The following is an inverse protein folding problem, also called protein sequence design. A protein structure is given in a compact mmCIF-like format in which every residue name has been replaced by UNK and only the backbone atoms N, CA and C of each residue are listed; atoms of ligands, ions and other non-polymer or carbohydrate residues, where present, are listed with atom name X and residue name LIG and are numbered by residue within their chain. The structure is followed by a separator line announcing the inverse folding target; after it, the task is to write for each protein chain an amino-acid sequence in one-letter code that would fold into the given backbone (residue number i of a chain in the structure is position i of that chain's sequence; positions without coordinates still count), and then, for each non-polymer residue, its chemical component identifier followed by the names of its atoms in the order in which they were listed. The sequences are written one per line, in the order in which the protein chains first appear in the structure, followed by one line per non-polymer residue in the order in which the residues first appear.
data_IF_957505924618
#
_entry.id   IF_957505924618
#
_cell.length_a   1.000
_cell.length_b   1.000
_cell.length_c   1.000
_cell.angle_alpha   90.00
_cell.angle_beta   90.00
_cell.angle_gamma   90.00
#
_symmetry.space_group_name_H-M   'P 1'
#
loop_
_entity.id
_entity.type
_entity.pdbx_description
1 polymer ?
#
# COMPACT_ATOMS: atom_id res chain seq x y z
N UNK A 1 6.05 -17.13 -42.56
CA UNK A 1 4.86 -15.81 -41.91
C UNK A 1 4.48 -16.27 -41.04
N UNK A 2 4.50 -16.23 -40.21
CA UNK A 2 3.85 -16.28 -38.89
C UNK A 2 3.01 -15.53 -38.45
N UNK A 3 1.88 -15.69 -38.84
CA UNK A 3 0.47 -14.02 -38.22
C UNK A 3 0.74 -13.53 -36.67
N UNK A 4 1.66 -12.94 -36.71
CA UNK A 4 1.43 -11.65 -35.94
C UNK A 4 -0.32 -11.14 -35.76
N UNK A 5 -0.63 -11.93 -35.07
CA UNK A 5 -2.05 -12.33 -34.39
C UNK A 5 -1.85 -10.75 -33.39
N UNK A 6 -2.02 -9.29 -33.53
CA UNK A 6 -1.88 -8.10 -32.64
C UNK A 6 -2.16 -8.06 -31.15
N UNK A 7 -1.84 -8.37 -30.36
CA UNK A 7 -1.65 -8.46 -28.78
C UNK A 7 -2.89 -7.68 -28.61
N UNK A 8 -3.25 -6.55 -29.37
CA UNK A 8 -4.24 -5.71 -29.22
C UNK A 8 -5.48 -6.62 -29.39
N UNK A 9 -5.89 -7.45 -30.16
CA UNK A 9 -6.79 -8.30 -30.55
C UNK A 9 -6.88 -9.23 -29.41
N UNK A 10 -5.92 -9.79 -28.92
CA UNK A 10 -5.97 -10.93 -27.92
C UNK A 10 -6.51 -10.32 -26.59
N UNK A 11 -5.96 -9.03 -26.51
CA UNK A 11 -6.71 -8.26 -25.21
C UNK A 11 -7.79 -8.23 -25.19
N UNK A 12 -8.21 -7.53 -26.40
CA UNK A 12 -9.77 -7.10 -26.94
C UNK A 12 -10.45 -8.46 -27.02
N UNK A 13 -10.14 -9.78 -27.05
CA UNK A 13 -11.02 -10.95 -27.09
C UNK A 13 -10.91 -11.61 -25.67
N UNK A 14 -10.02 -11.73 -25.21
CA UNK A 14 -9.56 -11.76 -23.39
C UNK A 14 -11.27 -10.82 -22.90
N UNK A 15 -11.09 -9.88 -23.12
CA UNK A 15 -12.23 -8.83 -22.17
C UNK A 15 -13.36 -9.19 -22.57
N UNK A 16 -13.71 -9.90 -24.27
CA UNK A 16 -14.84 -10.18 -24.23
C UNK A 16 -15.55 -11.38 -23.62
N UNK A 17 -14.42 -12.31 -23.16
CA UNK A 17 -14.59 -14.07 -22.46
C UNK A 17 -14.87 -13.83 -21.24
N UNK A 18 -14.32 -12.29 -20.69
CA UNK A 18 -14.31 -12.01 -19.08
C UNK A 18 -16.01 -11.70 -19.15
N UNK A 19 -16.36 -10.73 -20.44
CA UNK A 19 -18.00 -10.70 -20.18
C UNK A 19 -18.73 -11.35 -20.53
N UNK A 20 -18.79 -12.65 -20.93
CA UNK A 20 -19.86 -13.49 -20.97
C UNK A 20 -19.50 -14.38 -19.84
N UNK A 21 -18.72 -14.57 -18.84
CA UNK A 21 -18.60 -15.14 -18.03
C UNK A 21 -19.43 -14.71 -16.85
N UNK A 22 -19.09 -13.30 -16.70
CA UNK A 22 -19.48 -12.56 -15.43
C UNK A 22 -20.86 -11.48 -15.60
N UNK A 23 -21.39 -11.50 -16.90
CA UNK A 23 -22.29 -11.21 -17.31
C UNK A 23 -22.41 -9.82 -17.92
N UNK A 24 -20.91 -8.59 -17.97
CA UNK A 24 -20.85 -7.54 -17.88
C UNK A 24 -19.65 -7.14 -18.90
N UNK A 25 -19.57 -5.96 -19.47
CA UNK A 25 -18.99 -5.78 -20.90
C UNK A 25 -17.62 -5.22 -20.84
N UNK A 26 -16.86 -5.72 -21.77
CA UNK A 26 -15.09 -4.80 -22.46
C UNK A 26 -15.20 -3.32 -21.52
N UNK A 27 -16.14 -2.65 -21.21
CA UNK A 27 -16.07 -0.84 -20.51
C UNK A 27 -15.75 -1.55 -18.92
N UNK A 28 -15.13 -2.22 -18.88
CA UNK A 28 -15.07 -2.61 -17.04
C UNK A 28 -13.68 -2.69 -16.45
N UNK A 29 -12.34 -2.40 -17.59
CA UNK A 29 -11.00 -1.92 -17.45
C UNK A 29 -11.34 0.00 -17.05
N UNK A 30 -12.36 0.28 -17.70
CA UNK A 30 -12.62 1.33 -17.96
C UNK A 30 -14.43 1.72 -16.24
N UNK A 31 -14.69 0.81 -16.20
CA UNK A 31 -15.82 0.98 -14.95
C UNK A 31 -15.44 0.51 -14.01
N UNK A 32 -14.62 -0.43 -13.45
CA UNK A 32 -13.67 -0.32 -11.99
C UNK A 32 -12.93 1.07 -12.05
N UNK A 33 -12.62 1.79 -13.10
CA UNK A 33 -12.28 3.31 -12.65
C UNK A 33 -13.93 3.96 -12.84
N UNK A 34 -14.84 3.75 -13.91
CA UNK A 34 -15.87 4.59 -14.11
C UNK A 34 -17.37 4.59 -13.44
N UNK A 35 -17.19 3.18 -13.69
CA UNK A 35 -17.80 2.35 -11.97
C UNK A 35 -17.03 2.76 -10.58
N UNK A 36 -16.41 3.41 -10.61
CA UNK A 36 -15.51 3.38 -9.53
C UNK A 36 -15.50 5.47 -9.43
N UNK A 37 -15.21 5.87 -10.61
CA UNK A 37 -15.84 7.17 -10.50
C UNK A 37 -17.39 7.61 -10.73
N UNK A 38 -18.28 6.76 -11.03
CA UNK A 38 -19.77 6.86 -10.73
C UNK A 38 -20.49 6.26 -9.31
N UNK A 39 -20.00 5.17 -8.87
CA UNK A 39 -19.80 4.63 -8.01
C UNK A 39 -18.84 5.59 -6.75
N UNK A 40 -17.69 6.22 -6.66
CA UNK A 40 -17.24 7.94 -6.27
C UNK A 40 -17.98 8.75 -7.26
N UNK A 41 -19.34 8.30 -7.25
CA UNK A 41 -20.18 9.56 -8.08
C UNK A 41 -20.41 10.05 -6.27
N UNK A 42 -20.11 9.95 -5.23
CA UNK A 42 -19.76 10.21 -3.83
C UNK A 42 -19.45 11.48 -3.60
N UNK A 43 -20.10 12.35 -3.11
CA UNK A 43 -19.29 13.72 -2.86
C UNK A 43 -18.01 13.52 -2.55
N UNK A 44 -16.89 12.68 -1.74
CA UNK A 44 -15.62 12.46 -1.33
C UNK A 44 -14.62 12.58 -3.01
N UNK A 45 -14.72 11.73 -3.94
CA UNK A 45 -13.71 12.06 -4.58
C UNK A 45 -13.63 13.57 -5.32
N UNK A 46 -14.58 13.69 -5.89
CA UNK A 46 -14.76 15.47 -6.06
C UNK A 46 -14.65 16.33 -5.46
N UNK A 47 -14.78 15.84 -4.31
CA UNK A 47 -14.17 16.54 -2.76
C UNK A 47 -12.41 16.86 -2.73
N UNK A 48 -12.00 15.31 -2.91
CA UNK A 48 -10.33 15.52 -2.88
C UNK A 48 -9.89 15.66 -4.64
N UNK A 49 -10.81 15.95 -5.30
CA UNK A 49 -9.77 16.31 -6.46
C UNK A 49 -10.52 17.80 -6.45
N UNK A 50 -11.04 18.39 -6.31
CA UNK A 50 -11.97 19.75 -5.58
C UNK A 50 -10.55 20.40 -4.83
N UNK A 51 -10.46 19.75 -3.28
CA UNK A 51 -9.39 19.66 -2.88
C UNK A 51 -8.07 19.81 -2.96
N UNK A 52 -8.07 19.11 -3.81
CA UNK A 52 -6.40 19.31 -5.09
C UNK A 52 -6.41 20.12 -5.78
N UNK A 53 -7.22 20.50 -6.18
CA UNK A 53 -7.36 21.31 -7.45
C UNK A 53 -7.51 23.20 -6.43
N UNK A 54 -8.26 22.75 -5.60
CA UNK A 54 -8.17 24.41 -4.51
C UNK A 54 -7.22 24.41 -4.01
N UNK A 55 -5.92 23.52 -3.57
CA UNK A 55 -4.71 23.40 -2.62
C UNK A 55 -3.67 23.44 -3.48
N UNK A 56 -3.52 24.03 -4.05
CA UNK A 56 -2.46 23.98 -5.55
C UNK A 56 -0.85 22.94 -4.75
N UNK A 57 -0.75 23.44 -3.81
CA UNK A 57 0.72 22.64 -3.62
C UNK A 57 0.68 20.91 -3.06
N UNK A 58 -0.68 20.49 -2.89
CA UNK A 58 -1.09 18.82 -3.17
C UNK A 58 -0.91 18.31 -4.47
N UNK A 59 -1.31 19.48 -5.12
CA UNK A 59 -1.61 18.88 -6.44
C UNK A 59 -0.55 19.17 -7.10
N UNK A 60 0.75 19.87 -6.49
CA UNK A 60 2.20 19.91 -7.27
C UNK A 60 2.79 18.82 -6.91
N UNK A 61 2.52 18.51 -5.39
CA UNK A 61 3.67 17.49 -4.47
C UNK A 61 3.00 15.98 -5.85
N UNK A 62 1.57 15.90 -5.89
CA UNK A 62 1.15 14.23 -6.73
C UNK A 62 1.60 14.57 -8.27
N UNK A 63 1.48 15.69 -8.99
CA UNK A 63 2.22 15.61 -9.85
C UNK A 63 3.79 15.51 -10.41
N UNK A 64 4.32 15.89 -9.07
CA UNK A 64 6.16 15.53 -8.90
C UNK A 64 5.90 14.24 -8.63
N UNK A 65 5.70 13.31 -8.34
CA UNK A 65 5.78 12.32 -7.79
C UNK A 65 5.60 11.39 -9.08
N UNK A 66 4.69 11.62 -10.24
CA UNK A 66 3.88 11.27 -10.94
C UNK A 66 5.11 11.33 -12.28
N UNK A 67 5.90 12.78 -12.35
CA UNK A 67 6.35 12.86 -13.37
C UNK A 67 7.84 12.43 -13.25
N UNK A 68 8.28 12.63 -11.69
CA UNK A 68 9.52 11.91 -11.81
C UNK A 68 9.73 10.68 -11.74
N UNK A 69 8.68 9.91 -11.58
CA UNK A 69 8.46 7.75 -11.04
C UNK A 69 9.67 7.21 -12.14
N UNK A 70 10.45 6.58 -12.26
CA UNK A 70 11.10 6.00 -13.40
C UNK A 70 10.32 4.75 -14.03
N UNK A 71 9.14 4.50 -13.38
CA UNK A 71 7.88 3.41 -13.43
C UNK A 71 6.80 4.14 -14.63
N UNK A 72 7.02 5.30 -14.34
CA UNK A 72 5.61 5.96 -15.48
C UNK A 72 6.39 6.52 -16.81
N UNK A 73 5.91 5.76 -18.15
CA UNK A 73 6.51 6.26 -19.18
C UNK A 73 6.87 7.60 -19.56
N UNK A 74 7.94 8.06 -19.81
CA UNK A 74 7.94 9.37 -20.33
C UNK A 74 7.18 9.63 -21.78
N UNK A 75 6.18 10.63 -22.12
CA UNK A 75 5.70 10.71 -23.16
C UNK A 75 3.53 10.59 -22.83
N UNK A 76 3.34 10.39 -21.72
CA UNK A 76 2.25 10.07 -21.24
C UNK A 76 2.21 11.35 -21.07
N UNK A 77 1.13 11.75 -22.10
CA UNK A 77 0.90 13.57 -21.76
C UNK A 77 -0.05 14.13 -20.40
N UNK A 78 1.25 14.35 -19.68
CA UNK A 78 1.05 14.45 -18.25
C UNK A 78 1.22 15.96 -18.05
N UNK A 79 1.89 16.52 -18.95
CA UNK A 79 2.00 17.98 -19.43
C UNK A 79 0.88 19.17 -19.50
N UNK A 80 -0.07 19.73 -18.35
CA UNK A 80 -0.99 20.06 -18.12
C UNK A 80 -2.20 19.32 -18.08
N UNK A 81 -2.32 18.27 -17.89
CA UNK A 81 -3.80 17.80 -18.03
C UNK A 81 -4.08 17.96 -16.28
N UNK A 82 -5.37 17.98 -15.63
CA UNK A 82 -6.41 18.72 -14.48
C UNK A 82 -6.06 16.65 -13.66
N UNK A 83 -5.84 17.14 -12.10
CA UNK A 83 -5.39 15.42 -11.30
C UNK A 83 -6.49 14.37 -12.04
N UNK A 84 -7.73 14.78 -12.57
CA UNK A 84 -8.49 13.93 -12.87
C UNK A 84 -8.37 12.86 -14.59
N UNK A 85 -7.47 13.99 -14.70
CA UNK A 85 -6.83 13.06 -16.20
C UNK A 85 -5.85 12.55 -16.16
N UNK A 86 -4.70 12.32 -15.21
CA UNK A 86 -3.73 11.87 -14.80
C UNK A 86 -3.78 10.58 -14.14
N UNK A 87 -4.99 10.69 -13.12
CA UNK A 87 -5.56 9.64 -12.58
C UNK A 87 -6.32 8.72 -13.31
N UNK A 88 -6.81 9.36 -14.60
CA UNK A 88 -7.03 7.97 -15.96
C UNK A 88 -6.06 7.75 -16.62
N UNK A 89 -5.06 8.52 -16.52
CA UNK A 89 -3.74 8.31 -17.74
C UNK A 89 -3.41 6.57 -16.82
N UNK A 90 -2.80 7.17 -15.67
CA UNK A 90 -2.41 5.77 -14.75
C UNK A 90 -3.36 4.65 -14.63
N UNK A 91 -4.33 4.43 -14.97
CA UNK A 91 -5.12 3.63 -15.15
C UNK A 91 -5.20 2.46 -15.67
N UNK A 92 -4.27 2.89 -16.73
CA UNK A 92 -3.65 1.83 -18.09
C UNK A 92 -2.43 1.39 -17.70
N UNK A 93 -1.84 0.35 -18.18
CA UNK A 93 -1.03 -0.06 -18.18
C UNK A 93 0.14 0.11 -18.98
N UNK A 94 0.19 0.56 -20.15
CA UNK A 94 0.63 1.19 -21.11
C UNK A 94 1.49 2.84 -20.59
N UNK A 95 0.80 2.77 -19.33
CA UNK A 95 1.58 4.46 -18.44
C UNK A 95 2.88 4.32 -17.74
N UNK A 96 2.97 2.59 -17.28
CA UNK A 96 4.26 1.89 -16.91
C UNK A 96 5.08 0.95 -17.72
N UNK A 97 6.26 1.43 -17.12
CA UNK A 97 7.32 0.76 -17.45
C UNK A 97 6.93 -0.89 -17.28
N UNK A 98 6.30 -1.14 -16.24
CA UNK A 98 6.44 -2.70 -15.40
C UNK A 98 4.48 -3.07 -15.54
N UNK A 99 4.41 -3.66 -15.93
CA UNK A 99 2.79 -4.03 -15.94
C UNK A 99 2.11 -4.61 -14.53
N UNK A 100 3.59 -5.35 -13.31
CA UNK A 100 3.31 -5.92 -12.30
C UNK A 100 3.28 -4.68 -11.58
N UNK A 101 3.99 -3.62 -11.69
CA UNK A 101 3.64 -2.13 -10.68
C UNK A 101 2.57 -1.66 -10.93
N UNK A 102 1.92 -1.55 -12.75
CA UNK A 102 1.13 -1.02 -12.58
C UNK A 102 -0.30 -1.81 -11.76
N UNK A 103 0.03 -2.58 -11.70
CA UNK A 103 -0.94 -4.04 -10.91
C UNK A 103 -1.37 -3.69 -9.56
N UNK A 104 -0.11 -3.51 -8.79
CA UNK A 104 -0.01 -3.23 -7.55
C UNK A 104 -0.54 -2.13 -7.47
N UNK A 105 -0.47 -0.47 -8.19
CA UNK A 105 -0.71 0.95 -7.69
C UNK A 105 -2.20 0.40 -8.02
N UNK A 106 -2.65 -0.35 -9.11
CA UNK A 106 -4.28 -0.30 -8.99
C UNK A 106 -4.89 -0.79 -8.04
N UNK A 107 -4.23 -2.22 -7.57
CA UNK A 107 -5.05 -2.29 -6.11
C UNK A 107 -4.77 -2.20 -5.11
N UNK A 108 -3.34 -1.02 -4.64
CA UNK A 108 -3.40 0.04 -3.51
C UNK A 108 -4.49 0.47 -3.37
N UNK A 109 -5.09 1.34 -5.16
CA UNK A 109 -5.57 2.58 -5.37
C UNK A 109 -7.19 1.93 -4.64
N UNK A 110 -7.81 0.97 -5.26
CA UNK A 110 -8.94 0.27 -5.54
C UNK A 110 -9.02 0.17 -4.03
N UNK A 111 -8.31 -1.16 -3.15
CA UNK A 111 -8.32 -0.97 -2.06
C UNK A 111 -8.50 -0.35 -1.09
N UNK A 112 -7.81 0.89 -1.29
CA UNK A 112 -7.82 2.16 -0.12
C UNK A 112 -9.49 2.69 -0.61
N UNK A 113 -9.98 2.34 -1.37
CA UNK A 113 -11.31 3.36 -1.53
C UNK A 113 -12.66 2.48 -1.69
N UNK A 114 -12.31 0.97 -1.65
CA UNK A 114 -13.71 0.01 -1.59
C UNK A 114 -13.47 0.12 0.28
N UNK A 115 -12.23 0.36 0.73
CA UNK A 115 -12.06 0.40 2.50
C UNK A 115 -12.98 2.08 2.73
N UNK A 116 -12.73 2.72 2.58
CA UNK A 116 -12.91 3.75 2.86
C UNK A 116 -14.89 4.08 2.75
N UNK A 117 -15.20 3.40 1.49
CA UNK A 117 -16.75 3.47 1.42
C UNK A 117 -17.31 2.61 2.32
N UNK A 118 -17.08 1.13 2.28
CA UNK A 118 -17.71 0.24 3.01
C UNK A 118 -17.11 0.44 4.29
N UNK A 119 -16.15 0.36 4.84
CA UNK A 119 -15.91 0.41 6.47
C UNK A 119 -15.18 2.02 7.27
N UNK A 120 -14.95 2.58 6.67
CA UNK A 120 -14.47 4.05 7.04
C UNK A 120 -15.60 4.71 7.71
N UNK A 121 -17.40 4.77 7.18
CA UNK A 121 -18.33 5.63 7.25
C UNK A 121 -18.42 5.52 8.86
N UNK A 122 -18.28 4.28 9.69
CA UNK A 122 -18.61 3.46 11.16
C UNK A 122 -17.14 4.15 11.36
N UNK A 123 -17.11 4.23 13.14
CA UNK A 123 -16.18 4.39 14.00
C UNK A 123 -15.02 3.16 13.98
N UNK A 124 -14.03 3.03 13.83
CA UNK A 124 -13.13 2.50 13.87
C UNK A 124 -12.21 2.72 15.19
N UNK A 125 -11.74 1.65 15.96
CA UNK A 125 -10.01 1.62 16.70
C UNK A 125 -9.00 1.41 16.13
N UNK A 126 -8.31 2.22 16.06
CA UNK A 126 -6.90 2.74 15.83
C UNK A 126 -6.21 1.25 15.03
N UNK A 127 -6.14 0.28 16.13
CA UNK A 127 -6.05 -0.74 15.93
C UNK A 127 -6.39 -2.07 14.97
N UNK A 128 -7.79 -1.66 14.42
CA UNK A 128 -8.35 -1.98 13.35
C UNK A 128 -8.48 -1.90 11.87
N UNK A 129 -7.81 -0.36 12.14
CA UNK A 129 -8.06 0.43 10.42
C UNK A 129 -7.15 -0.32 9.45
N UNK A 130 -5.87 -0.33 10.22
CA UNK A 130 -4.88 -1.10 9.23
C UNK A 130 -5.15 -2.34 8.59
N UNK A 131 -5.88 -2.84 9.55
CA UNK A 131 -6.40 -4.84 9.53
C UNK A 131 -7.37 -4.80 8.22
N UNK A 132 -8.32 -3.68 8.82
CA UNK A 132 -9.27 -3.81 7.50
C UNK A 132 -9.07 -2.98 6.23
N UNK A 133 -8.49 -1.90 5.88
CA UNK A 133 -7.56 -1.89 5.22
C UNK A 133 -6.70 -2.44 4.09
N UNK A 134 -5.65 -2.98 4.59
CA UNK A 134 -4.95 -4.39 4.04
C UNK A 134 -6.08 -5.55 3.59
N UNK A 135 -6.96 -6.18 4.36
CA UNK A 135 -7.94 -6.91 3.91
C UNK A 135 -8.53 -6.65 2.63
N UNK A 136 -9.11 -5.60 2.38
CA UNK A 136 -9.42 -4.97 1.19
C UNK A 136 -8.28 -4.60 0.07
N UNK A 137 -6.94 -4.73 0.57
CA UNK A 137 -6.05 -4.34 -0.58
C UNK A 137 -5.90 -5.88 -0.90
N UNK A 138 -5.95 -6.88 -0.60
CA UNK A 138 -5.48 -8.16 -0.31
C UNK A 138 -6.55 -8.90 -1.59
N UNK A 139 -8.18 -8.72 -1.02
CA UNK A 139 -8.66 -8.52 -2.20
C UNK A 139 -8.85 -7.89 -3.51
N UNK A 140 -8.60 -6.86 -3.57
CA UNK A 140 -8.11 -6.49 -4.72
C UNK A 140 -7.50 -6.81 -5.61
N UNK A 141 -6.31 -7.37 -4.91
CA UNK A 141 -4.58 -7.95 -5.42
C UNK A 141 -5.18 -8.78 -6.03
N UNK A 142 -6.02 -10.18 -5.53
CA UNK A 142 -6.21 -11.25 -6.14
C UNK A 142 -7.47 -11.01 -7.40
N UNK A 143 -8.35 -10.12 -7.16
CA UNK A 143 -9.10 -10.14 -8.34
C UNK A 143 -8.49 -9.38 -9.85
N UNK A 144 -7.79 -8.29 -8.94
CA UNK A 144 -6.51 -7.62 -10.37
C UNK A 144 -5.77 -8.79 -10.90
N UNK A 145 -5.33 -9.56 -10.22
CA UNK A 145 -4.20 -10.57 -10.77
C UNK A 145 -4.99 -11.95 -11.82
N UNK A 146 -5.86 -12.23 -11.10
CA UNK A 146 -7.27 -12.98 -12.11
C UNK A 146 -7.67 -12.54 -13.12
N UNK A 147 -8.21 -11.10 -13.35
CA UNK A 147 -8.63 -10.37 -14.53
C UNK A 147 -7.05 -10.13 -15.04
N UNK A 148 -5.85 -9.44 -14.72
CA UNK A 148 -4.63 -9.44 -15.23
C UNK A 148 -4.48 -10.42 -16.28
N UNK A 149 -4.21 -11.72 -15.43
CA UNK A 149 -3.58 -13.22 -16.07
C UNK A 149 -4.60 -13.40 -17.27
N UNK A 150 -5.79 -12.52 -17.48
CA UNK A 150 -6.39 -13.75 -19.16
C UNK A 150 -6.22 -12.43 -20.28
N UNK A 151 -5.27 -11.15 -19.70
CA UNK A 151 -4.57 -10.54 -20.69
C UNK A 151 -3.50 -10.49 -20.81
N UNK A 152 -2.53 -10.77 -20.29
CA UNK A 152 -1.20 -10.59 -20.05
C UNK A 152 0.08 -12.19 -20.47
N UNK A 153 -1.31 -13.11 -20.76
CA UNK A 153 -0.40 -14.73 -21.09
C UNK A 153 -0.08 -15.18 -19.27
N UNK A 154 0.14 -15.93 -19.15
CA UNK A 154 0.33 -16.67 -18.36
C UNK A 154 1.98 -16.54 -17.04
N UNK A 155 2.57 -15.65 -18.16
CA UNK A 155 4.23 -15.14 -17.92
C UNK A 155 3.87 -13.74 -16.87
N UNK A 156 3.25 -12.83 -16.73
CA UNK A 156 2.68 -12.07 -16.17
C UNK A 156 2.27 -12.37 -14.94
N UNK A 157 2.70 -12.53 -13.83
CA UNK A 157 2.20 -12.94 -12.22
C UNK A 157 2.21 -11.62 -11.87
N UNK A 158 0.62 -11.53 -11.77
CA UNK A 158 0.14 -9.61 -10.67
C UNK A 158 0.57 -9.09 -9.77
N UNK A 159 -0.10 -8.65 -9.06
CA UNK A 159 0.37 -7.89 -7.66
C UNK A 159 -0.27 -9.35 -6.89
N UNK A 160 0.90 -9.22 -5.88
CA UNK A 160 0.39 -10.35 -4.12
C UNK A 160 0.59 -9.51 -3.26
N UNK A 161 -0.48 -9.49 -2.41
CA UNK A 161 -0.22 -9.06 -0.95
C UNK A 161 -0.68 -10.29 -0.11
N UNK A 162 0.23 -10.36 0.84
CA UNK A 162 -0.01 -11.12 2.03
C UNK A 162 0.27 -10.66 3.35
N UNK A 163 -0.67 -11.58 4.29
CA UNK A 163 -0.41 -10.96 5.65
C UNK A 163 0.12 -11.70 6.11
N UNK A 164 1.43 -12.20 6.84
CA UNK A 164 2.06 -13.45 8.21
C UNK A 164 1.48 -12.41 9.55
N UNK A 165 1.14 -13.84 9.77
CA UNK A 165 0.76 -13.32 11.34
C UNK A 165 1.66 -14.32 12.12
N UNK A 166 2.34 -13.20 13.41
CA UNK A 166 3.70 -13.26 13.88
C UNK A 166 3.34 -13.72 15.26
N UNK A 167 1.94 -13.78 15.36
CA UNK A 167 1.22 -14.41 16.51
C UNK A 167 2.61 -15.04 18.02
N UNK A 168 2.73 -14.67 18.45
CA UNK A 168 3.77 -14.89 19.56
C UNK A 168 3.24 -14.84 20.42
N UNK A 169 3.15 -16.67 21.11
CA UNK A 169 2.66 -17.37 22.09
C UNK A 169 2.10 -16.37 23.34
N UNK A 170 1.15 -16.17 23.56
CA UNK A 170 0.54 -15.72 24.76
C UNK A 170 0.48 -14.29 25.29
N UNK A 171 0.99 -13.47 24.30
CA UNK A 171 0.74 -11.96 24.28
C UNK A 171 0.03 -11.32 23.31
N UNK A 172 -1.81 -10.97 23.84
CA UNK A 172 -2.48 -9.87 22.99
C UNK A 172 -1.85 -8.55 23.91
N UNK A 173 -1.54 -7.93 22.87
CA UNK A 173 -1.65 -6.65 22.61
C UNK A 173 -1.35 -5.46 23.72
N UNK A 174 -0.21 -4.61 23.66
CA UNK A 174 0.05 -3.80 24.47
C UNK A 174 0.34 -2.42 24.03
N UNK A 175 0.60 -2.77 22.27
CA UNK A 175 1.19 -1.47 21.94
C UNK A 175 0.29 -1.06 20.50
N UNK A 176 -0.10 -0.02 20.72
CA UNK A 176 -1.12 0.52 19.26
C UNK A 176 -0.48 0.39 18.16
N UNK A 177 -0.72 0.07 17.02
CA UNK A 177 -0.72 0.55 16.07
C UNK A 177 0.19 0.62 14.86
N UNK A 178 1.27 0.48 14.99
CA UNK A 178 2.44 0.00 14.44
C UNK A 178 2.06 -0.71 13.14
N UNK A 179 2.56 -0.97 11.97
CA UNK A 179 1.95 -1.95 10.91
C UNK A 179 3.17 -2.40 10.05
N UNK A 180 4.21 -3.11 10.05
CA UNK A 180 5.59 -3.69 9.39
C UNK A 180 4.63 -3.94 8.14
N UNK A 181 5.52 -3.25 7.30
CA UNK A 181 4.92 -3.33 5.25
C UNK A 181 6.22 -3.90 5.00
N UNK A 182 6.17 -4.74 4.18
CA UNK A 182 7.55 -4.84 3.20
C UNK A 182 6.92 -4.92 1.90
N UNK A 183 7.94 -4.13 1.01
CA UNK A 183 6.96 -3.33 -0.48
C UNK A 183 8.50 -3.66 -1.45
N UNK A 184 7.93 -5.04 -1.91
CA UNK A 184 9.06 -6.02 -2.90
C UNK A 184 9.05 -5.52 -4.47
N UNK A 185 9.86 -5.37 -5.38
CA UNK A 185 9.08 -5.71 -6.82
C UNK A 185 10.81 -5.61 -7.61
N UNK A 186 10.68 -6.06 -8.73
CA UNK A 186 11.86 -6.43 -9.52
C UNK A 186 12.13 -5.14 -10.33
N UNK A 187 13.33 -4.50 -10.00
CA UNK A 187 14.11 -3.08 -9.91
C UNK A 187 14.50 -3.54 -11.79
N UNK A 188 14.88 -2.42 -12.94
CA UNK A 188 15.08 -2.53 -13.89
C UNK A 188 16.23 -3.11 -14.41
N UNK A 189 17.30 -3.56 -13.19
CA UNK A 189 18.10 -3.98 -13.50
C UNK A 189 17.92 -5.81 -13.38
N UNK A 190 16.80 -5.87 -13.11
CA UNK A 190 16.24 -7.68 -13.05
C UNK A 190 16.45 -8.46 -11.78
N UNK A 191 16.54 -7.29 -10.83
CA UNK A 191 17.01 -7.71 -9.56
C UNK A 191 15.75 -7.35 -8.66
N UNK A 192 15.38 -7.99 -7.67
CA UNK A 192 13.80 -7.89 -7.05
C UNK A 192 14.59 -7.42 -5.42
N UNK A 193 14.07 -5.89 -5.54
CA UNK A 193 14.77 -5.00 -4.52
C UNK A 193 13.03 -5.30 -3.33
N UNK A 194 13.62 -5.35 -2.09
CA UNK A 194 12.63 -4.83 -1.08
C UNK A 194 13.04 -3.57 -0.08
N UNK A 195 11.93 -2.47 0.42
CA UNK A 195 11.79 -1.71 1.12
C UNK A 195 10.91 -1.66 2.34
N UNK A 196 11.72 -1.85 3.35
CA UNK A 196 10.59 -2.10 4.65
C UNK A 196 9.75 -0.60 4.71
N UNK A 197 8.79 -0.23 5.39
CA UNK A 197 7.93 0.47 5.73
C UNK A 197 7.09 0.17 7.29
N UNK A 198 7.83 1.68 8.05
CA UNK A 198 6.94 0.80 9.28
C UNK A 198 5.51 1.91 9.17
N UNK A 199 4.31 2.39 9.31
CA UNK A 199 3.07 2.64 9.32
C UNK A 199 2.59 2.85 10.45
N UNK A 200 2.08 4.09 11.42
CA UNK A 200 1.53 3.92 12.04
C UNK A 200 -0.07 4.75 11.54
N UNK A 201 -0.96 4.33 12.18
CA UNK A 201 -2.47 4.23 11.67
C UNK A 201 -2.80 5.70 13.03
N UNK A 202 -3.31 6.40 11.90
CA UNK A 202 -4.38 7.87 13.09
C UNK A 202 -5.39 8.34 12.26
N UNK A 203 -6.67 8.41 13.53
CA UNK A 203 -7.65 9.15 12.92
C UNK A 203 -7.42 10.56 12.41
N UNK A 204 -8.27 10.95 11.56
CA UNK A 204 -8.33 12.69 11.70
C UNK A 204 -9.70 12.95 11.59
N UNK A 205 -10.26 14.04 11.74
CA UNK A 205 -11.04 14.73 11.54
C UNK A 205 -11.24 16.29 10.49
N UNK A 206 -11.88 16.59 9.75
CA UNK A 206 -11.75 17.95 8.80
C UNK A 206 -10.51 17.94 8.27
N UNK A 207 -9.29 18.36 8.99
CA UNK A 207 -7.98 18.23 8.72
C UNK A 207 -6.79 18.10 9.68
N UNK A 208 -7.15 18.39 11.48
CA UNK A 208 -5.65 17.51 11.96
C UNK A 208 -6.01 16.56 12.61
N UNK A 209 -5.26 15.55 13.08
CA UNK A 209 -4.89 14.46 13.90
C UNK A 209 -4.03 14.82 14.99
N UNK A 210 -4.82 13.74 15.84
CA UNK A 210 -3.93 14.00 17.24
C UNK A 210 -2.71 12.79 17.25
N UNK A 211 -1.21 12.78 17.23
CA UNK A 211 0.00 12.49 17.70
C UNK A 211 0.52 12.65 18.60
N UNK A 212 -0.13 12.98 19.66
CA UNK A 212 0.39 12.78 21.37
C UNK A 212 0.96 12.05 21.63
N UNK A 213 0.02 10.92 21.61
CA UNK A 213 0.29 9.12 22.27
C UNK A 213 1.86 9.68 23.08
N UNK A 214 2.22 8.91 24.21
CA UNK A 214 3.27 8.87 24.62
C UNK A 214 3.73 7.08 25.03
N UNK A 215 4.84 6.76 25.08
CA UNK A 215 5.41 5.79 25.10
C UNK A 215 6.20 6.21 26.64
N UNK A 216 5.73 5.60 28.19
CA UNK A 216 6.50 6.61 29.04
C UNK A 216 6.61 8.19 28.94
N UNK A 217 7.98 8.66 29.09
CA UNK A 217 7.84 9.81 28.99
C UNK A 217 8.46 10.43 27.10
N UNK A 218 8.48 9.67 26.78
CA UNK A 218 8.61 10.14 25.10
C UNK A 218 7.58 9.87 24.03
N UNK A 219 7.42 11.17 23.38
CA UNK A 219 6.04 10.62 22.14
C UNK A 219 6.57 9.93 21.20
N UNK A 220 5.54 8.77 20.63
CA UNK A 220 5.62 8.08 19.93
C UNK A 220 6.28 8.61 18.63
N UNK A 221 5.52 10.11 18.26
CA UNK A 221 6.47 10.76 17.01
C UNK A 221 7.95 10.38 16.85
N UNK A 222 8.39 10.97 18.39
CA UNK A 222 10.15 11.10 18.09
C UNK A 222 10.34 9.22 17.46
N UNK A 223 10.03 8.23 18.46
CA UNK A 223 10.29 7.09 18.30
C UNK A 223 10.28 6.93 16.39
N UNK A 224 9.01 7.07 15.91
CA UNK A 224 8.57 6.82 15.04
C UNK A 224 9.98 7.67 13.63
N UNK A 225 9.86 8.91 14.16
CA UNK A 225 10.77 9.67 13.53
C UNK A 225 12.51 9.35 13.28
N UNK A 226 12.73 8.39 14.72
CA UNK A 226 13.91 8.14 14.60
C UNK A 226 13.95 6.95 14.52
N UNK A 227 13.96 6.34 14.06
CA UNK A 227 13.85 4.62 12.82
C UNK A 227 14.82 5.00 11.82
N UNK A 228 15.99 4.57 11.55
CA UNK A 228 16.43 4.32 10.51
C UNK A 228 15.78 3.70 9.33
N UNK A 229 14.76 3.34 9.28
CA UNK A 229 13.88 2.94 7.97
C UNK A 229 12.83 3.76 7.71
N UNK A 230 12.29 4.32 6.38
CA UNK A 230 10.82 4.94 5.77
C UNK A 230 9.69 4.46 6.94
N UNK A 231 9.07 5.49 7.30
CA UNK A 231 8.01 6.05 8.99
C UNK A 231 7.43 6.41 8.31
N UNK A 232 5.99 6.11 8.47
CA UNK A 232 5.21 7.34 7.64
C UNK A 232 3.87 7.09 8.66
N UNK A 233 2.83 8.38 8.56
CA UNK A 233 1.65 8.16 9.71
C UNK A 233 0.61 8.21 8.39
N UNK A 234 -0.59 6.65 8.66
CA UNK A 234 -1.81 6.49 8.22
C UNK A 234 -2.76 7.30 8.28
N UNK A 235 -3.25 8.09 7.73
CA UNK A 235 -4.43 9.15 8.15
C UNK A 235 -5.80 8.58 7.53
N UNK A 236 -6.49 7.99 8.56
CA UNK A 236 -8.18 7.70 8.30
C UNK A 236 -8.67 8.67 8.22
N UNK A 237 -9.84 9.46 7.74
CA UNK A 237 -10.97 10.11 7.77
C UNK A 237 -11.79 9.38 8.51
N UNK A 238 -11.99 9.52 9.93
CA UNK A 238 -12.96 9.09 10.72
C UNK A 238 -13.45 9.53 11.72
N UNK A 239 -14.54 9.87 12.35
CA UNK A 239 -14.72 10.18 13.66
C UNK A 239 -15.60 9.38 14.86
N UNK A 240 -15.54 9.68 16.19
CA UNK A 240 -15.92 9.02 16.84
C UNK A 240 -18.00 9.63 17.20
N UNK A 241 -18.12 10.95 17.04
CA UNK A 241 -18.99 11.33 17.21
C UNK A 241 -19.91 11.21 16.27
N UNK A 242 -20.06 11.11 15.10
CA UNK A 242 -20.27 11.26 13.39
C UNK A 242 -19.84 10.16 12.73
N UNK A 243 -20.92 9.58 11.96
CA UNK A 243 -21.00 9.52 10.46
C UNK A 243 -19.94 9.53 9.73
N UNK A 244 -19.33 9.60 8.98
CA UNK A 244 -18.53 10.73 7.85
C UNK A 244 -18.98 9.67 6.74
N UNK A 245 -20.34 10.30 6.20
CA UNK A 245 -20.73 9.72 4.94
C UNK A 245 -20.09 9.11 3.70
N UNK A 246 -18.99 10.08 3.34
CA UNK A 246 -18.09 10.16 2.14
C UNK A 246 -16.57 10.32 2.59
N UNK A 247 -15.68 9.74 3.28
CA UNK A 247 -14.68 9.61 3.78
C UNK A 247 -13.60 9.84 2.98
N UNK A 248 -12.23 10.35 2.97
CA UNK A 248 -11.18 10.29 1.54
C UNK A 248 -10.96 9.32 2.51
N UNK A 249 -9.87 8.48 1.01
CA UNK A 249 -9.59 7.51 1.06
C UNK A 249 -7.97 7.74 2.10
N UNK A 250 -7.51 6.66 2.63
CA UNK A 250 -6.24 6.41 3.56
C UNK A 250 -4.71 7.77 2.80
N UNK A 251 -4.58 8.48 3.42
CA UNK A 251 -3.60 9.71 3.71
C UNK A 251 -2.51 9.10 4.19
N UNK A 252 -1.01 9.20 3.31
CA UNK A 252 0.28 8.74 3.74
C UNK A 252 1.16 9.90 4.44
N UNK A 253 1.64 10.43 5.61
CA UNK A 253 2.63 10.82 5.07
C UNK A 253 4.03 10.70 6.31
N UNK A 254 4.68 10.67 4.93
CA UNK A 254 6.15 10.56 5.86
C UNK A 254 6.53 11.05 7.34
N UNK A 255 6.76 10.31 8.45
CA UNK A 255 7.10 10.67 9.56
C UNK A 255 8.39 12.70 9.24
N UNK A 256 9.05 12.13 8.24
CA UNK A 256 10.29 13.35 8.36
C UNK A 256 9.57 14.39 8.00
N UNK A 257 8.22 14.32 7.24
CA UNK A 257 7.73 15.84 6.70
C UNK A 257 6.84 16.54 7.67
N UNK A 258 6.90 15.57 8.95
CA UNK A 258 6.21 16.04 10.33
C UNK A 258 7.05 17.34 10.42
N UNK A 259 6.84 18.81 10.95
CA UNK A 259 7.60 20.04 11.88
C UNK A 259 8.05 19.52 12.99
N UNK A 260 9.13 19.54 13.18
CA UNK A 260 9.65 18.97 14.98
C UNK A 260 9.31 20.10 15.45
N UNK A 261 8.17 20.05 16.58
CA UNK A 261 8.13 20.73 17.86
C UNK A 261 8.55 19.76 18.83
N UNK A 262 8.68 20.82 20.07
CA UNK A 262 9.01 20.32 21.27
C UNK A 262 7.86 19.26 21.98
N UNK A 263 6.81 19.81 21.39
CA UNK A 263 5.77 18.64 21.86
C UNK A 263 4.20 18.88 20.63
N UNK A 264 4.66 18.49 19.52
CA UNK A 264 3.40 18.27 18.58
C UNK A 264 2.24 17.51 18.81
N UNK A 265 1.54 18.35 19.31
CA UNK A 265 0.22 17.35 19.65
C UNK A 265 -0.94 17.01 18.49
N UNK A 266 -0.52 17.76 17.45
CA UNK A 266 -1.47 17.47 15.98
C UNK A 266 -0.91 17.83 14.96
N UNK A 267 -1.24 17.09 13.82
CA UNK A 267 -0.52 17.20 12.19
C UNK A 267 -1.53 16.98 11.92
N UNK A 268 -1.62 18.08 10.55
CA UNK A 268 -2.40 18.49 9.35
C UNK A 268 -2.35 17.00 8.75
N UNK A 269 -3.31 16.11 8.09
CA UNK A 269 -3.50 14.92 7.87
C UNK A 269 -3.70 14.91 6.38
N UNK A 270 -4.25 16.39 5.62
CA UNK A 270 -3.93 16.91 4.50
C UNK A 270 -3.13 17.71 3.91
N UNK A 271 -1.53 17.95 5.24
CA UNK A 271 -0.10 18.34 4.30
C UNK A 271 0.77 17.85 4.12
N UNK A 272 1.05 17.75 2.97
CA UNK A 272 2.16 17.13 2.80
C UNK A 272 2.08 15.58 2.85
N UNK A 273 0.55 15.36 2.22
CA UNK A 273 0.19 13.61 2.23
C UNK A 273 -0.04 13.48 0.98
N UNK A 274 0.13 11.98 0.65
CA UNK A 274 -0.18 11.30 -0.48
C UNK A 274 -1.04 9.64 -0.30
N UNK A 275 -2.51 9.76 -1.27
CA UNK A 275 -2.88 8.32 -1.34
C UNK A 275 -2.01 7.53 -1.08
N UNK A 276 -2.38 6.27 -0.50
CA UNK A 276 -1.01 5.30 -0.16
C UNK A 276 -0.37 4.84 -1.70
N UNK A 277 -1.74 4.48 -2.39
CA UNK A 277 -0.69 3.67 -3.98
C UNK A 277 0.25 5.41 -4.28
N UNK A 278 -0.09 6.22 -4.29
CA UNK A 278 1.15 7.53 -4.71
C UNK A 278 2.50 7.07 -3.58
N UNK A 279 2.11 7.37 -2.40
CA UNK A 279 3.23 6.84 -1.66
C UNK A 279 4.13 5.89 -1.78
N UNK A 280 3.63 4.82 -2.07
CA UNK A 280 4.20 2.88 -2.28
C UNK A 280 4.77 3.55 -3.75
N UNK A 281 4.22 4.69 -4.57
CA UNK A 281 5.45 4.53 -5.89
C UNK A 281 6.24 5.20 -5.78
N UNK A 282 6.06 6.26 -4.62
CA UNK A 282 7.25 7.28 -4.04
C UNK A 282 8.04 6.68 -3.78
N UNK A 283 7.93 6.12 -3.00
CA UNK A 283 9.04 5.24 -2.13
C UNK A 283 10.07 4.30 -2.87
N UNK A 284 9.36 3.30 -3.57
CA UNK A 284 9.31 2.75 -4.54
C UNK A 284 10.87 3.64 -5.47
N UNK A 285 10.49 4.49 -6.05
CA UNK A 285 11.05 5.57 -6.72
C UNK A 285 12.26 6.41 -5.95
N UNK A 286 12.31 6.72 -4.77
CA UNK A 286 13.56 7.37 -4.19
C UNK A 286 13.23 7.14 -3.09
N UNK A 287 13.12 6.35 -2.17
CA UNK A 287 14.39 5.57 -1.55
C UNK A 287 15.53 5.06 -1.49
N UNK A 288 16.16 5.65 -1.02
CA UNK A 288 17.70 5.76 -0.57
C UNK A 288 18.29 3.95 -0.76
N UNK A 289 19.12 4.04 -1.42
CA UNK A 289 19.69 2.26 -1.28
C UNK A 289 20.31 1.86 0.30
N UNK A 290 20.44 2.57 0.84
CA UNK A 290 20.49 1.98 2.20
C UNK A 290 19.03 1.46 3.31
N UNK A 291 17.87 2.19 2.24
CA UNK A 291 16.88 1.55 2.61
C UNK A 291 16.02 0.25 1.88
N UNK A 292 16.91 -0.24 0.66
CA UNK A 292 16.56 -1.36 -0.40
C UNK A 292 17.50 -3.03 -0.08
N UNK A 293 17.01 -3.47 0.28
CA UNK A 293 17.20 -4.99 0.64
C UNK A 293 17.30 -5.74 -0.81
N UNK A 294 17.98 -6.75 -1.12
CA UNK A 294 18.21 -7.93 -1.69
C UNK A 294 17.95 -9.29 -1.15
N UNK A 295 17.48 -9.36 -0.40
CA UNK A 295 16.85 -10.42 0.55
C UNK A 295 15.75 -10.14 1.14
N UNK A 296 14.74 -11.21 1.67
CA UNK A 296 14.01 -10.99 2.70
C UNK A 296 14.56 -10.65 4.25
N UNK A 297 15.26 -11.71 4.45
CA UNK A 297 16.33 -12.09 5.54
C UNK A 297 16.70 -10.21 6.20
N UNK A 298 17.50 -9.76 4.82
CA UNK A 298 17.97 -8.85 5.56
C UNK A 298 16.91 -7.32 5.83
N UNK A 299 16.05 -7.45 5.21
CA UNK A 299 14.75 -6.89 5.00
C UNK A 299 14.46 -6.96 6.44
N UNK A 300 13.80 -7.94 6.88
CA UNK A 300 12.98 -8.31 8.31
C UNK A 300 14.43 -8.00 9.26
N UNK A 301 15.58 -8.65 9.14
CA UNK A 301 17.14 -7.96 10.06
C UNK A 301 16.64 -6.63 10.41
N UNK A 302 16.48 -5.89 9.24
CA UNK A 302 16.52 -4.16 8.93
C UNK A 302 15.10 -3.44 10.31
N UNK A 303 13.94 -4.18 9.69
CA UNK A 303 12.58 -4.14 10.43
C UNK A 303 12.81 -4.12 11.76
N UNK A 304 13.41 -5.34 12.41
CA UNK A 304 13.60 -5.90 13.40
C UNK A 304 14.78 -5.26 14.47
N UNK A 305 15.32 -4.21 13.84
CA UNK A 305 15.84 -3.61 14.36
C UNK A 305 15.21 -2.09 14.58
N UNK A 306 14.55 -1.79 14.19
CA UNK A 306 13.50 -1.03 14.35
C UNK A 306 12.31 -0.72 15.21
N UNK A 307 11.70 -1.80 15.35
CA UNK A 307 10.79 -2.23 15.99
C UNK A 307 10.74 -3.64 16.48
N UNK A 308 10.04 -3.61 17.82
CA UNK A 308 10.56 -4.59 18.61
C UNK A 308 9.11 -5.96 17.83
N UNK A 309 10.15 -7.21 17.40
CA UNK A 309 9.13 -7.95 16.77
C UNK A 309 7.72 -8.74 17.64
N UNK A 310 7.85 -8.27 18.97
CA UNK A 310 6.65 -8.77 19.73
C UNK A 310 5.84 -7.60 20.05
N UNK A 311 5.63 -6.15 19.20
CA UNK A 311 5.24 -5.22 18.88
C UNK A 311 4.35 -5.26 17.93
N UNK A 312 4.83 -6.25 17.07
CA UNK A 312 3.92 -6.55 15.81
C UNK A 312 3.51 -7.70 15.79
N UNK A 313 1.83 -7.23 15.56
CA UNK A 313 0.89 -8.84 15.18
C UNK A 313 1.18 -9.32 13.93
N UNK A 314 0.58 -8.49 12.92
CA UNK A 314 1.08 -8.80 11.58
C UNK A 314 2.22 -7.96 10.99
N UNK A 315 2.51 -8.35 9.77
CA UNK A 315 3.70 -8.31 8.95
C UNK A 315 2.56 -8.63 7.56
N UNK A 316 2.62 -7.29 6.70
CA UNK A 316 2.19 -7.25 5.41
C UNK A 316 3.61 -6.94 4.24
N UNK A 317 3.18 -8.02 3.43
CA UNK A 317 3.50 -7.91 2.10
C UNK A 317 3.30 -7.52 0.69
N UNK A 318 3.75 -6.80 0.45
CA UNK A 318 3.08 -6.23 -1.11
C UNK A 318 4.19 -6.30 -1.96
N UNK A 319 3.94 -7.49 -2.57
CA UNK A 319 5.05 -8.33 -3.68
C UNK A 319 4.51 -7.93 -5.29
N UNK A 320 5.31 -7.96 -6.10
CA UNK A 320 5.30 -8.21 -7.61
C UNK A 320 5.78 -10.20 -7.89
N UNK A 321 6.12 -10.60 -6.65
CA UNK A 321 6.15 -12.37 -6.48
C UNK A 321 5.46 -13.13 -6.03
N UNK A 322 5.23 -14.25 -6.93
CA UNK A 322 3.95 -15.04 -6.17
C UNK A 322 4.46 -15.57 -4.65
N UNK A 323 5.81 -15.37 -4.84
CA UNK A 323 5.78 -16.33 -3.47
C UNK A 323 6.94 -15.96 -2.26
N UNK A 324 6.75 -14.28 -2.25
CA UNK A 324 7.00 -13.15 -1.47
C UNK A 324 6.34 -13.72 0.02
N UNK A 325 5.01 -14.41 -0.06
CA UNK A 325 4.71 -14.63 1.17
C UNK A 325 5.41 -15.76 2.01
N UNK A 326 5.81 -16.81 1.25
CA UNK A 326 6.65 -17.66 1.66
C UNK A 326 7.81 -17.27 2.18
N UNK A 327 8.71 -16.64 1.14
CA UNK A 327 9.91 -16.33 2.10
C UNK A 327 10.04 -15.87 2.85
N UNK A 328 9.13 -14.63 2.77
CA UNK A 328 9.44 -13.44 4.22
C UNK A 328 8.80 -13.74 5.72
N UNK A 329 7.81 -15.29 5.13
CA UNK A 329 7.65 -15.86 6.69
C UNK A 329 8.68 -16.87 7.16
N UNK A 330 9.66 -17.45 5.84
CA UNK A 330 10.44 -18.19 6.24
C UNK A 330 11.69 -17.46 7.19
N UNK A 331 11.28 -16.10 6.62
CA UNK A 331 12.82 -15.08 7.44
C UNK A 331 12.50 -14.70 8.34
N UNK A 332 11.50 -14.49 8.87
CA UNK A 332 10.98 -14.18 9.75
C UNK A 332 10.43 -15.29 10.75
N UNK A 333 10.59 -16.47 10.81
CA UNK A 333 10.52 -17.40 11.35
C UNK A 333 12.13 -18.16 11.78
N UNK A 334 12.73 -18.02 11.09
CA UNK A 334 14.51 -18.05 11.20
C UNK A 334 14.73 -16.64 12.61
N UNK A 335 14.58 -15.62 11.89
CA UNK A 335 14.73 -14.20 12.45
C UNK A 335 14.25 -14.59 14.48
N UNK A 336 12.93 -15.66 14.22
CA UNK A 336 12.51 -15.12 15.74
C UNK A 336 13.02 -16.16 16.59
N UNK A 337 13.23 -17.49 15.70
CA UNK A 337 14.39 -18.51 16.75
C UNK A 337 15.64 -18.35 16.94
N UNK A 338 16.64 -17.12 15.78
CA UNK A 338 17.99 -17.26 16.20
C UNK A 338 17.96 -16.17 17.65
N UNK A 339 16.81 -15.39 17.64
CA UNK A 339 16.70 -14.23 19.06
C UNK A 339 15.80 -15.09 20.13
N UNK A 340 15.39 -16.09 20.21
CA UNK A 340 14.64 -17.05 21.00
C UNK A 340 13.54 -16.23 21.41
N UNK A 341 12.63 -15.49 20.15
CA UNK A 341 11.06 -15.00 20.34
C UNK A 341 10.34 -16.54 20.17
N UNK A 342 10.95 -17.63 19.83
CA UNK A 342 10.01 -18.37 19.17
C UNK A 342 11.02 -19.69 19.23
N UNK A 343 10.66 -21.09 20.16
CA UNK A 343 10.84 -22.23 20.16
C UNK A 343 11.34 -22.53 18.72
N UNK A 344 12.31 -22.77 18.64
CA UNK A 344 12.64 -24.15 16.98
C UNK A 344 11.59 -25.77 16.75
N UNK A 345 10.97 -25.63 16.08
CA UNK A 345 9.70 -26.96 15.57
C UNK A 345 11.51 -27.77 15.84
N UNK A 346 10.50 -28.52 16.56
CA UNK A 346 11.06 -30.23 17.10
C UNK A 346 11.50 -30.56 15.94
N UNK A 347 12.53 -31.17 15.86
CA UNK A 347 12.45 -32.45 14.52
C UNK A 347 11.71 -33.24 14.89
N UNK A 348 11.31 -33.65 13.88
CA UNK A 348 10.55 -35.00 14.20
C UNK A 348 11.38 -36.38 14.11
N UNK A 349 11.94 -36.98 15.27
CA UNK A 349 13.29 -37.47 15.31
C UNK A 349 13.82 -37.65 16.90
N UNK A 350 13.52 -36.61 17.44
CA UNK A 350 14.37 -36.66 18.81
C UNK A 350 12.79 -36.79 20.10
N UNK A 351 12.56 -38.19 19.21
CA UNK A 351 11.79 -39.55 20.30
C UNK A 351 12.68 -40.15 20.39
N UNK A 352 13.84 -40.22 21.62
CA UNK A 352 14.36 -41.01 21.76
C UNK A 352 15.04 -41.04 22.67
N UNK A 353 14.75 -41.63 23.93
CA UNK A 353 15.66 -42.04 25.47
C UNK A 353 14.82 -41.89 26.38
#
# INVERSE_FOLDING_TARGET
MCDEVDEGEKFIRALEQFKQRHGYGAEYAFRFQDQFLREMGTESHASLMNILELRRHLKAQYLSVISNSPYIRNGSHVVESGLGAITKTLAFPPAFHDVRIWALFNALQAGSSAYAQRELPAYQEESVLNGGLFGQIGGMSISWSDDIAQIMAPKCEGAFFSKIDLQIKGREQKTGGDTAVFIEWEHEDGYVRTVPLILQAKRFFEELSDISQKNGDVYQFHTLRDYSLPSAYMFFQNAKDRRIENPLPPLVVSSAHIPMADHPRTVSALTNSLPLAHYVLRLMAEASEEHRFDSPGDAVRAMAANVNPTDLINVIVLSTQRDAEYRFDQAWAEYLIENDYREAPRKFGDFGG
#
